data_IF_299500977351
#
_entry.id   IF_299500977351
#
_cell.length_a   1.000
_cell.length_b   1.000
_cell.length_c   1.000
_cell.angle_alpha   90.00
_cell.angle_beta   90.00
_cell.angle_gamma   90.00
#
_symmetry.space_group_name_H-M   'P 1'
#
loop_
_entity.id
_entity.type
_entity.pdbx_description
1 polymer ?
#
# COMPACT_ATOMS: atom_id res chain seq x y z
N UNK A 1 -2.47 15.85 -3.60
CA UNK A 1 -2.04 13.90 -2.93
C UNK A 1 -1.01 13.65 -2.82
N UNK A 2 -0.86 12.97 -1.68
CA UNK A 2 0.51 12.47 -1.19
C UNK A 2 0.57 10.76 -0.91
N UNK A 3 1.38 9.95 -1.16
CA UNK A 3 0.80 8.82 -1.63
C UNK A 3 1.82 8.10 -0.45
N UNK A 4 1.84 6.79 0.55
CA UNK A 4 2.97 6.58 1.28
C UNK A 4 2.73 5.30 1.35
N UNK A 5 3.93 4.31 1.86
CA UNK A 5 3.35 3.52 2.87
C UNK A 5 2.74 3.90 4.15
N UNK A 6 2.41 2.34 4.28
CA UNK A 6 1.60 2.30 5.87
C UNK A 6 2.47 2.82 7.31
N UNK A 7 2.79 3.99 7.38
CA UNK A 7 3.88 4.23 8.07
C UNK A 7 3.53 5.49 9.36
N UNK A 8 2.61 5.23 10.44
CA UNK A 8 2.12 5.90 11.22
C UNK A 8 2.28 7.59 11.87
N UNK A 9 4.40 7.30 12.01
CA UNK A 9 5.21 8.31 12.02
C UNK A 9 5.26 9.34 10.32
N UNK A 10 5.44 8.81 9.68
CA UNK A 10 5.33 9.41 8.30
C UNK A 10 3.47 10.11 7.79
N UNK A 11 2.65 9.43 8.49
CA UNK A 11 1.07 10.07 8.22
C UNK A 11 1.03 11.49 8.96
N UNK A 12 1.77 11.78 10.32
CA UNK A 12 1.53 12.60 11.09
C UNK A 12 2.66 13.77 10.50
N UNK A 13 3.86 13.40 10.12
CA UNK A 13 4.51 14.38 9.51
C UNK A 13 4.21 14.66 8.36
N UNK A 14 3.53 14.28 7.26
CA UNK A 14 2.31 14.51 6.44
C UNK A 14 1.02 15.49 6.08
N UNK A 15 0.68 15.26 7.70
CA UNK A 15 -0.37 15.78 7.91
C UNK A 15 -0.12 16.91 8.79
N UNK A 16 1.34 17.49 9.73
CA UNK A 16 1.66 18.51 9.62
C UNK A 16 2.31 19.53 8.99
N UNK A 17 2.98 19.35 8.00
CA UNK A 17 3.53 19.69 7.36
C UNK A 17 3.10 20.07 5.78
N UNK A 18 2.26 19.54 5.36
CA UNK A 18 1.26 19.25 4.44
C UNK A 18 -0.16 19.27 4.53
N UNK A 19 -1.26 20.42 5.77
CA UNK A 19 -2.33 20.19 5.27
C UNK A 19 -3.04 20.33 4.78
N UNK A 20 -2.51 21.21 3.81
CA UNK A 20 -3.56 20.84 2.69
C UNK A 20 -3.30 20.13 1.75
N UNK A 21 -2.49 18.64 1.55
CA UNK A 21 -2.48 17.56 0.94
C UNK A 21 -3.10 16.77 1.64
N UNK A 22 -4.41 15.84 0.53
CA UNK A 22 -4.57 14.85 0.85
C UNK A 22 -3.53 13.94 0.82
N UNK A 23 -3.61 13.17 2.17
CA UNK A 23 -2.29 12.17 2.10
C UNK A 23 -3.38 10.80 2.27
N UNK A 24 -2.95 9.83 1.37
CA UNK A 24 -3.71 8.56 1.04
C UNK A 24 -2.40 7.33 1.33
N UNK A 25 -3.27 6.01 1.85
CA UNK A 25 -2.08 5.13 2.26
C UNK A 25 -2.15 4.05 1.05
N UNK A 26 -1.09 3.58 0.33
CA UNK A 26 -0.70 2.55 -0.79
C UNK A 26 -1.51 1.35 -0.69
N UNK A 27 -2.30 1.20 -2.17
CA UNK A 27 -3.37 0.06 -1.66
C UNK A 27 -2.87 -1.45 -1.94
N UNK A 28 -1.20 -1.27 -2.16
CA UNK A 28 -0.18 -2.79 -2.19
C UNK A 28 -0.01 -2.61 -0.36
N UNK A 29 0.32 -1.74 0.01
CA UNK A 29 0.59 -1.93 1.24
C UNK A 29 -0.78 -2.26 2.34
N UNK A 30 -1.78 -1.48 1.43
CA UNK A 30 -2.97 -1.95 2.72
C UNK A 30 -3.54 -3.50 2.39
N UNK A 31 -3.39 -3.81 1.02
CA UNK A 31 -3.53 -5.59 0.88
C UNK A 31 -2.81 -6.54 1.28
N UNK A 32 -1.03 -6.00 1.45
CA UNK A 32 -0.07 -6.59 1.86
C UNK A 32 0.16 -6.66 3.19
N UNK A 33 -0.54 -5.75 4.25
CA UNK A 33 -1.05 -5.98 5.63
C UNK A 33 -2.11 -7.06 6.19
N UNK A 34 -2.98 -7.01 5.19
CA UNK A 34 -4.17 -7.68 5.77
C UNK A 34 -3.52 -8.95 5.34
N UNK A 35 -2.55 -9.65 3.91
CA UNK A 35 -1.67 -10.91 3.94
C UNK A 35 -1.09 -11.19 4.75
N UNK A 36 -0.46 -10.15 5.61
CA UNK A 36 0.53 -10.56 6.13
C UNK A 36 -0.29 -10.71 7.54
N UNK A 37 -1.47 -10.56 7.95
CA UNK A 37 -2.33 -10.65 9.15
C UNK A 37 -2.97 -12.22 9.06
N UNK A 38 -3.40 -12.47 8.21
CA UNK A 38 -3.82 -13.51 7.62
C UNK A 38 -2.92 -15.02 7.76
N UNK A 39 -1.62 -14.19 7.62
CA UNK A 39 -0.68 -15.58 7.90
C UNK A 39 -0.45 -15.26 9.32
N UNK A 40 -0.26 -14.56 10.37
CA UNK A 40 -0.34 -14.36 11.62
C UNK A 40 -0.85 -15.20 12.79
N UNK A 41 -2.53 -14.84 11.62
CA UNK A 41 -3.66 -15.49 12.41
C UNK A 41 -3.68 -16.94 12.06
N UNK A 42 -2.63 -17.64 11.57
CA UNK A 42 -2.88 -19.02 10.93
C UNK A 42 -3.50 -19.60 9.74
N UNK A 43 -4.20 -18.70 9.45
CA UNK A 43 -5.05 -18.47 8.03
C UNK A 43 -4.52 -19.04 6.79
N UNK A 44 -3.13 -19.13 6.51
CA UNK A 44 -2.70 -19.27 5.37
C UNK A 44 -3.07 -20.45 4.38
N UNK A 45 -3.38 -21.63 4.93
CA UNK A 45 -3.33 -23.08 4.65
C UNK A 45 -5.14 -22.91 4.19
N UNK A 46 -5.91 -22.40 4.97
CA UNK A 46 -7.40 -21.92 4.63
C UNK A 46 -7.28 -20.93 3.64
N UNK A 47 -6.83 -19.63 3.36
CA UNK A 47 -6.80 -18.89 2.13
C UNK A 47 -6.39 -19.35 1.33
N UNK A 48 -5.72 -20.41 1.26
CA UNK A 48 -5.36 -21.18 -0.07
C UNK A 48 -5.64 -22.32 -0.47
N UNK A 49 -6.97 -22.89 0.43
CA UNK A 49 -7.10 -24.25 0.00
C UNK A 49 -8.83 -23.72 -0.16
N UNK A 50 -9.50 -22.97 0.84
CA UNK A 50 -11.32 -22.88 1.47
C UNK A 50 -11.20 -21.64 0.09
N UNK A 51 -11.88 -21.80 -0.50
CA UNK A 51 -12.32 -20.73 -1.51
C UNK A 51 -13.73 -19.37 -0.98
N UNK A 52 -14.04 -20.42 0.19
CA UNK A 52 -15.02 -19.22 1.11
C UNK A 52 -14.05 -18.33 1.75
N UNK A 53 -13.11 -19.04 2.73
CA UNK A 53 -12.02 -17.84 3.01
C UNK A 53 -11.41 -17.23 2.48
N UNK A 54 -10.81 -17.40 1.36
CA UNK A 54 -10.11 -16.76 -0.08
C UNK A 54 -11.32 -15.67 -0.03
N UNK A 55 -12.01 -15.88 -0.64
CA UNK A 55 -13.24 -14.99 -1.12
C UNK A 55 -13.75 -13.79 0.19
N UNK A 56 -13.83 -14.07 1.11
CA UNK A 56 -13.65 -12.74 2.28
C UNK A 56 -12.68 -11.90 2.48
N UNK A 57 -11.43 -12.60 2.59
CA UNK A 57 -10.22 -12.11 2.02
C UNK A 57 -10.01 -11.18 1.67
N UNK A 58 -10.79 -11.48 0.43
CA UNK A 58 -10.48 -10.93 -0.97
C UNK A 58 -11.33 -9.56 -1.04
N UNK A 59 -12.50 -9.75 -0.03
CA UNK A 59 -13.64 -8.81 -0.28
C UNK A 59 -13.25 -7.47 0.77
N UNK A 60 -12.31 -8.15 1.73
CA UNK A 60 -11.73 -7.61 2.80
C UNK A 60 -10.66 -6.36 2.40
N UNK A 61 -9.99 -7.36 1.38
CA UNK A 61 -8.98 -6.30 0.66
C UNK A 61 -9.23 -5.28 -0.36
N UNK A 62 -10.60 -5.31 -0.77
CA UNK A 62 -11.34 -4.82 -1.83
C UNK A 62 -12.05 -3.55 -1.49
N UNK A 63 -12.38 -3.78 -0.44
CA UNK A 63 -12.66 -2.11 0.85
C UNK A 63 -12.32 -1.10 0.15
N UNK A 64 -11.16 -0.70 0.30
CA UNK A 64 -10.61 0.46 -0.50
C UNK A 64 -10.99 1.08 -1.79
N UNK A 65 -11.37 0.11 -2.46
CA UNK A 65 -12.06 0.37 -3.73
C UNK A 65 -13.58 0.95 -4.00
N UNK A 66 -14.12 0.58 -3.02
CA UNK A 66 -15.47 1.35 -2.50
C UNK A 66 -15.48 2.89 -2.54
N UNK A 67 -16.25 3.69 -3.06
CA UNK A 67 -16.69 4.78 -2.52
C UNK A 67 -16.63 4.55 -0.59
N UNK A 68 -15.93 5.99 -0.32
CA UNK A 68 -15.60 6.08 1.71
C UNK A 68 -16.93 5.68 1.79
N UNK A 69 -17.88 6.35 1.76
CA UNK A 69 -19.76 6.38 2.01
C UNK A 69 -20.49 5.15 2.48
N UNK A 70 -19.70 4.17 2.00
CA UNK A 70 -20.33 2.79 1.63
C UNK A 70 -19.53 1.93 2.05
N UNK A 71 -18.05 2.10 2.77
CA UNK A 71 -17.04 0.97 3.12
C UNK A 71 -17.70 0.29 4.69
N UNK A 72 -17.96 1.21 5.45
CA UNK A 72 -18.47 0.50 6.56
C UNK A 72 -20.19 -0.43 6.69
N UNK A 73 -20.77 -0.04 5.85
CA UNK A 73 -22.26 -0.94 5.63
C UNK A 73 -21.75 -1.94 5.21
N UNK A 74 -21.17 -2.06 3.64
CA UNK A 74 -20.49 -3.01 2.88
C UNK A 74 -19.78 -3.91 3.90
N UNK A 75 -19.03 -3.82 4.66
CA UNK A 75 -18.38 -4.37 5.53
C UNK A 75 -19.25 -4.89 6.52
N UNK A 76 -20.15 -4.24 7.28
CA UNK A 76 -21.29 -4.91 8.01
C UNK A 76 -22.10 -6.01 7.50
N UNK A 77 -22.80 -5.74 6.60
CA UNK A 77 -23.31 -6.18 5.57
C UNK A 77 -22.38 -7.58 5.00
N UNK A 78 -21.01 -7.55 4.70
CA UNK A 78 -20.75 -8.79 4.22
C UNK A 78 -20.21 -9.73 5.81
N UNK A 79 -20.04 -9.04 7.32
CA UNK A 79 -19.92 -10.10 8.33
C UNK A 79 -21.42 -10.49 8.68
N UNK A 80 -22.41 -9.72 8.38
CA UNK A 80 -24.04 -10.76 9.04
C UNK A 80 -24.14 -11.68 7.76
N UNK A 81 -23.80 -11.57 6.62
CA UNK A 81 -24.15 -12.54 5.36
C UNK A 81 -23.41 -13.69 5.83
N UNK A 82 -22.19 -13.49 6.55
CA UNK A 82 -21.40 -14.79 6.99
C UNK A 82 -21.52 -15.75 7.97
N UNK A 83 -21.71 -17.57 7.96
CA UNK A 83 -22.27 -18.07 8.71
C UNK A 83 -21.32 -17.99 9.84
N UNK A 84 -22.11 -18.28 10.87
CA UNK A 84 -21.51 -18.50 11.97
C UNK A 84 -20.29 -19.01 12.66
N UNK A 85 -20.11 -20.57 11.37
CA UNK A 85 -19.36 -20.93 11.44
C UNK A 85 -17.96 -20.01 10.75
N UNK A 86 -18.37 -19.46 9.77
CA UNK A 86 -16.92 -18.74 9.06
C UNK A 86 -16.83 -17.97 9.37
N UNK A 87 -17.55 -16.89 10.55
CA UNK A 87 -17.29 -15.94 11.39
C UNK A 87 -16.09 -16.53 12.55
N UNK A 88 -16.42 -17.37 13.07
CA UNK A 88 -15.53 -18.15 14.03
C UNK A 88 -14.40 -18.18 13.56
N UNK A 89 -14.24 -19.06 12.33
CA UNK A 89 -13.01 -19.25 11.63
C UNK A 89 -12.07 -18.15 11.81
N UNK A 90 -12.58 -16.47 11.44
CA UNK A 90 -12.14 -15.75 10.98
C UNK A 90 -11.95 -14.15 12.06
N UNK A 91 -12.23 -15.19 13.14
CA UNK A 91 -12.47 -14.07 14.49
C UNK A 91 -11.29 -12.94 14.59
N UNK A 92 -10.13 -13.69 14.48
CA UNK A 92 -8.74 -12.77 14.88
C UNK A 92 -8.59 -11.88 13.69
N UNK A 93 -8.59 -12.50 12.53
CA UNK A 93 -8.61 -11.71 11.50
C UNK A 93 -9.53 -10.25 11.38
N UNK A 94 -10.32 -10.43 11.55
CA UNK A 94 -11.83 -9.54 12.24
C UNK A 94 -11.44 -8.70 13.10
N UNK A 95 -10.73 -9.12 14.15
CA UNK A 95 -10.30 -8.17 15.31
C UNK A 95 -9.54 -7.28 14.92
N UNK A 96 -8.72 -7.99 14.22
CA UNK A 96 -7.50 -6.99 13.90
C UNK A 96 -7.77 -6.21 12.37
N UNK A 97 -8.97 -6.57 11.48
CA UNK A 97 -9.36 -5.84 10.99
C UNK A 97 -10.35 -4.17 11.67
N UNK A 98 -11.17 -4.93 12.36
CA UNK A 98 -11.41 -3.23 13.16
C UNK A 98 -10.81 -2.36 13.73
N UNK A 99 -9.78 -3.33 14.67
CA UNK A 99 -8.62 -2.38 15.20
C UNK A 99 -7.30 -1.57 14.71
N UNK A 100 -7.48 -2.39 13.41
CA UNK A 100 -6.41 -1.26 12.57
C UNK A 100 -7.36 -0.28 11.23
N UNK A 101 -8.30 -0.62 10.76
CA UNK A 101 -8.97 0.11 9.89
C UNK A 101 -10.27 0.39 10.08
N UNK A 102 -10.70 0.77 11.44
CA UNK A 102 -11.89 1.01 11.92
C UNK A 102 -11.35 1.83 13.38
N UNK A 103 -11.00 1.37 13.75
CA UNK A 103 -10.60 2.21 15.31
C UNK A 103 -9.16 3.52 14.85
N UNK A 104 -8.00 2.44 14.20
CA UNK A 104 -6.72 3.44 14.24
C UNK A 104 -6.73 4.56 13.09
N UNK A 105 -7.22 4.13 11.86
CA UNK A 105 -6.82 4.19 10.59
C UNK A 105 -8.14 5.28 10.58
N UNK A 106 -8.46 6.61 10.04
CA UNK A 106 -9.54 6.89 8.96
C UNK A 106 -9.41 6.16 7.85
N UNK A 107 -10.85 6.17 7.24
CA UNK A 107 -11.10 5.39 6.06
C UNK A 107 -10.62 6.01 5.02
N UNK A 108 -10.42 7.56 4.96
CA UNK A 108 -10.16 8.55 4.45
C UNK A 108 -8.75 8.62 3.68
N UNK A 109 -7.84 7.52 4.58
CA UNK A 109 -6.42 7.67 4.44
C UNK A 109 -6.13 6.27 3.83
N UNK A 110 -7.10 5.28 3.50
CA UNK A 110 -7.03 3.75 3.16
C UNK A 110 -7.92 3.49 2.07
N UNK A 111 -8.89 4.43 1.69
CA UNK A 111 -9.83 4.69 0.74
C UNK A 111 -9.24 5.40 -0.79
N UNK A 112 -8.65 4.40 -1.91
CA UNK A 112 -8.48 4.96 -2.58
C UNK A 112 -9.37 4.89 -4.30
N UNK A 113 -10.81 5.02 -3.58
CA UNK A 113 -11.74 4.79 -4.76
C UNK A 113 -11.30 6.29 -5.57
N UNK A 114 -11.90 6.30 -6.92
CA UNK A 114 -11.71 7.54 -7.64
C UNK A 114 -10.22 8.30 -7.76
N UNK A 115 -9.36 7.71 -6.95
CA UNK A 115 -7.63 7.79 -7.39
C UNK A 115 -7.15 7.29 -8.55
N UNK A 116 -6.47 8.01 -9.60
CA UNK A 116 -5.73 7.76 -10.68
C UNK A 116 -4.07 7.11 -10.00
N UNK A 117 -3.68 7.36 -9.19
CA UNK A 117 -2.88 6.30 -8.98
C UNK A 117 -3.12 6.11 -7.13
N UNK A 118 -3.05 4.58 -7.40
CA UNK A 118 -3.40 3.65 -6.22
C UNK A 118 -2.28 3.40 -4.90
N UNK A 119 -1.34 3.03 -6.57
CA UNK A 119 0.01 2.53 -5.61
C UNK A 119 1.26 3.74 -5.81
N UNK A 120 1.75 2.98 -4.89
CA UNK A 120 3.30 3.79 -4.78
C UNK A 120 4.69 3.13 -6.02
N UNK A 121 3.83 2.57 -6.93
CA UNK A 121 5.02 1.47 -7.79
C UNK A 121 6.18 1.96 -8.46
N UNK A 122 5.95 3.69 -8.60
CA UNK A 122 6.94 4.35 -9.34
C UNK A 122 8.23 4.89 -8.54
N UNK A 123 8.08 4.91 -6.90
CA UNK A 123 9.01 5.04 -5.89
C UNK A 123 9.84 3.52 -5.83
N UNK A 124 9.06 2.63 -5.91
CA UNK A 124 9.67 1.13 -5.50
C UNK A 124 10.41 0.81 -7.02
N UNK A 125 9.83 0.85 -7.92
CA UNK A 125 10.55 0.97 -8.86
C UNK A 125 11.49 1.75 -9.04
N UNK A 126 11.82 2.89 -9.14
CA UNK A 126 13.22 3.37 -8.55
C UNK A 126 13.93 2.73 -7.92
N UNK A 127 13.78 2.88 -6.49
CA UNK A 127 14.43 2.03 -5.11
C UNK A 127 15.33 0.87 -5.90
N UNK A 128 14.47 -0.37 -6.37
CA UNK A 128 14.97 -1.05 -6.78
C UNK A 128 15.82 -1.20 -8.60
N UNK A 129 15.33 -0.39 -9.12
CA UNK A 129 16.89 0.73 -10.08
C UNK A 129 17.62 0.67 -9.63
N UNK A 130 17.95 1.80 -8.62
CA UNK A 130 19.00 2.65 -7.77
C UNK A 130 19.73 1.09 -7.04
N UNK A 131 19.08 0.44 -6.21
CA UNK A 131 19.79 -0.68 -5.65
C UNK A 131 20.59 -1.22 -6.33
N UNK A 132 19.88 -1.90 -7.56
CA UNK A 132 20.49 -2.44 -8.55
C UNK A 132 21.99 -2.30 -8.98
N UNK A 133 22.17 -1.06 -9.03
CA UNK A 133 22.76 0.38 -9.38
C UNK A 133 24.65 0.40 -8.14
N UNK A 134 24.11 0.93 -7.43
CA UNK A 134 24.79 0.52 -6.32
C UNK A 134 25.22 -0.75 -5.66
N UNK A 135 24.67 -1.65 -5.64
CA UNK A 135 25.20 -2.81 -5.45
C UNK A 135 25.79 -3.39 -4.16
N UNK A 136 26.03 -2.04 -3.36
CA UNK A 136 26.91 -2.45 -2.03
C UNK A 136 25.00 -2.62 -0.94
N UNK A 137 25.33 -3.23 -0.11
CA UNK A 137 24.30 -3.53 0.69
C UNK A 137 24.71 -2.34 2.06
N UNK A 138 25.85 -1.86 2.33
CA UNK A 138 25.79 -0.27 3.10
C UNK A 138 26.85 0.25 2.28
N UNK A 139 26.37 1.06 1.44
CA UNK A 139 27.21 2.08 1.17
C UNK A 139 27.59 3.29 1.90
N UNK A 140 28.79 3.77 2.24
CA UNK A 140 29.24 4.93 3.17
C UNK A 140 28.94 6.03 2.51
N UNK A 141 28.80 6.93 3.27
CA UNK A 141 27.96 8.64 2.49
C UNK A 141 28.74 9.04 1.33
N UNK A 142 29.83 8.68 1.22
CA UNK A 142 30.54 9.30 0.18
C UNK A 142 30.29 8.63 -1.53
N UNK A 143 30.66 7.05 -0.95
CA UNK A 143 29.69 6.46 -1.87
C UNK A 143 28.30 6.40 -2.57
N UNK A 144 27.76 6.61 -1.76
CA UNK A 144 26.26 6.71 -1.62
C UNK A 144 26.11 8.11 -2.63
N UNK A 145 26.71 9.07 -1.67
CA UNK A 145 26.50 11.02 -2.76
C UNK A 145 27.54 10.27 -4.26
N UNK A 146 28.42 9.48 -4.09
CA UNK A 146 28.66 9.78 -5.95
C UNK A 146 27.25 8.58 -6.97
N UNK A 147 26.56 7.74 -6.21
CA UNK A 147 25.80 7.01 -6.76
C UNK A 147 24.56 7.88 -6.83
N UNK A 148 24.30 9.18 -6.19
CA UNK A 148 23.32 9.88 -6.14
C UNK A 148 23.82 10.77 -7.61
N UNK A 149 24.74 11.28 -7.29
CA UNK A 149 25.01 12.26 -8.69
C UNK A 149 25.53 11.16 -10.29
N UNK A 150 25.64 10.28 -10.07
CA UNK A 150 25.72 9.34 -11.33
C UNK A 150 24.51 9.46 -11.75
N UNK A 151 22.89 8.93 -11.02
CA UNK A 151 21.52 8.90 -10.69
C UNK A 151 21.34 10.07 -11.71
N UNK A 152 21.09 11.27 -11.07
CA UNK A 152 21.07 12.94 -11.26
C UNK A 152 21.64 12.99 -13.22
N UNK A 153 22.83 12.74 -13.08
CA UNK A 153 23.18 13.02 -14.39
C UNK A 153 22.53 12.16 -15.92
N UNK A 154 21.99 10.80 -15.48
CA UNK A 154 21.48 9.86 -16.18
C UNK A 154 20.44 10.78 -16.34
N UNK A 155 19.43 11.41 -15.37
CA UNK A 155 18.30 11.93 -15.50
C UNK A 155 17.96 13.03 -16.16
N UNK A 156 19.04 13.84 -16.11
CA UNK A 156 19.41 15.10 -16.86
C UNK A 156 19.71 14.61 -18.17
N UNK A 157 20.72 13.57 -18.94
CA UNK A 157 20.42 13.57 -19.74
C UNK A 157 19.60 12.65 -20.76
N UNK A 158 18.48 11.89 -19.75
CA UNK A 158 17.36 11.01 -20.82
C UNK A 158 16.06 12.33 -20.64
N UNK A 159 16.20 13.59 -19.77
CA UNK A 159 15.14 14.81 -20.00
C UNK A 159 15.62 15.30 -21.02
N UNK A 160 16.97 15.41 -21.63
CA UNK A 160 17.94 16.33 -22.37
C UNK A 160 17.65 15.60 -23.94
N UNK A 161 17.55 14.26 -23.98
CA UNK A 161 17.29 13.14 -25.27
C UNK A 161 15.59 13.70 -25.32
N UNK A 162 14.65 13.51 -24.49
CA UNK A 162 13.21 13.33 -24.47
C UNK A 162 12.88 14.72 -25.50
N UNK A 163 13.58 16.43 -24.81
CA UNK A 163 13.17 17.32 -25.22
C UNK A 163 13.92 18.01 -26.83
N UNK A 164 14.65 17.25 -27.08
CA UNK A 164 15.51 16.62 -28.07
C UNK A 164 14.49 16.31 -29.56
N UNK A 165 13.36 15.37 -29.11
CA UNK A 165 12.35 14.73 -29.27
C UNK A 165 13.37 13.04 -29.97
N UNK A 166 14.03 12.76 -28.85
CA UNK A 166 14.37 11.58 -29.32
C UNK A 166 14.28 10.42 -28.02
N UNK A 167 12.68 10.50 -28.05
CA UNK A 167 12.43 9.66 -27.34
C UNK A 167 12.14 7.84 -27.12
N UNK A 168 13.18 7.73 -26.26
CA UNK A 168 13.18 6.21 -26.25
C UNK A 168 12.75 5.39 -27.20
N UNK A 169 13.46 4.71 -27.78
CA UNK A 169 13.00 3.36 -28.53
C UNK A 169 13.09 2.20 -27.76
#
# INVERSE_FOLDING_TARGET
MIMSDFEPALAGVVKAEFSTSTHVSCYFHYSQAIYRAIQRVGLSSSYNNDDSIKHICRQLMALPLLPEPVIEDTYDELIRNSSITMRKKLNDLLEYFDEQWFNKVPISQWCVHGLSIRTNNNAEAFHSRFNRRVQLHHPNMWSFIKFLKGEESRFHHMYTQFNAGLGAR
#
